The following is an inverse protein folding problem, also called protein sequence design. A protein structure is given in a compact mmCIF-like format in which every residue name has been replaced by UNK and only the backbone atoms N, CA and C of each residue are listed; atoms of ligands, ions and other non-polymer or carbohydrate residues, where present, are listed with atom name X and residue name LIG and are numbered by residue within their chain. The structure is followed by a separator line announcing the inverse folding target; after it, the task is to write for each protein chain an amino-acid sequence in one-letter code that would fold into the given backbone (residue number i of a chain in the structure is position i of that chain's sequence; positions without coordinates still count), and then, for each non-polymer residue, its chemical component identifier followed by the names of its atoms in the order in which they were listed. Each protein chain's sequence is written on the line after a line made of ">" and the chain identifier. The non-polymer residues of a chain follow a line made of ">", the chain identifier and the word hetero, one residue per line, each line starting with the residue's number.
data_IF_084445566485
#
_entry.id   IF_084445566485
#
_cell.length_a   1.000
_cell.length_b   1.000
_cell.length_c   1.000
_cell.angle_alpha   90.00
_cell.angle_beta   90.00
_cell.angle_gamma   90.00
#
_symmetry.space_group_name_H-M   'P 1'
#
loop_
_entity.id
_entity.type
_entity.pdbx_description
1 polymer ?
#
# COMPACT_ATOMS: atom_id res chain seq x y z
N UNK A 1 -9.42 -58.17 57.05
CA UNK A 1 -8.65 -58.18 55.47
C UNK A 1 -10.14 -58.73 54.38
N UNK A 2 -9.79 -58.19 53.40
CA UNK A 2 -9.18 -57.47 52.63
C UNK A 2 -9.70 -56.20 52.08
N UNK A 3 -8.75 -54.73 51.69
CA UNK A 3 -9.15 -53.86 50.93
C UNK A 3 -9.38 -53.75 49.62
N UNK A 4 -10.18 -52.65 48.69
CA UNK A 4 -10.47 -52.75 47.68
C UNK A 4 -10.71 -51.46 47.08
N UNK A 5 -9.07 -50.32 47.37
CA UNK A 5 -9.59 -49.00 47.04
C UNK A 5 -8.89 -49.27 45.52
N UNK A 6 -9.32 -49.58 44.54
CA UNK A 6 -8.74 -49.44 43.19
C UNK A 6 -9.46 -48.19 42.42
N UNK A 7 -9.37 -47.15 42.69
CA UNK A 7 -10.01 -45.98 42.01
C UNK A 7 -8.87 -45.32 41.49
N UNK A 8 -9.49 -44.90 40.22
CA UNK A 8 -8.48 -43.43 39.47
C UNK A 8 -6.92 -43.71 39.76
N UNK A 9 -6.64 -44.95 38.65
CA UNK A 9 -4.75 -44.10 37.75
C UNK A 9 -5.15 -44.49 36.08
N UNK A 10 -6.44 -45.24 35.64
CA UNK A 10 -6.36 -45.08 34.00
C UNK A 10 -6.27 -43.74 33.81
N UNK A 11 -6.84 -42.78 34.18
CA UNK A 11 -7.48 -41.58 33.15
C UNK A 11 -6.42 -40.69 33.68
N UNK A 12 -5.11 -40.66 34.04
CA UNK A 12 -4.15 -39.49 34.36
C UNK A 12 -2.83 -39.82 33.39
N UNK A 13 -2.66 -41.43 33.02
CA UNK A 13 -1.86 -41.40 31.69
C UNK A 13 -2.12 -41.75 30.52
N UNK A 14 -3.45 -41.49 30.22
CA UNK A 14 -4.24 -41.52 28.76
C UNK A 14 -4.11 -39.97 28.72
N UNK A 15 -4.12 -39.00 29.85
CA UNK A 15 -4.15 -37.60 29.37
C UNK A 15 -2.89 -36.92 29.24
N UNK A 16 -1.52 -38.06 29.80
CA UNK A 16 -0.37 -37.39 29.46
C UNK A 16 -0.21 -37.42 28.50
N UNK A 17 -0.37 -39.15 27.98
CA UNK A 17 0.42 -39.19 26.82
C UNK A 17 -0.39 -37.99 25.33
N UNK A 18 -1.80 -37.99 25.48
CA UNK A 18 -2.82 -37.37 25.16
C UNK A 18 -2.29 -35.73 24.64
N UNK A 19 -1.60 -35.38 25.78
CA UNK A 19 -0.97 -34.16 25.79
C UNK A 19 0.46 -34.29 25.36
N UNK A 20 1.26 -34.73 25.60
CA UNK A 20 2.36 -35.02 24.89
C UNK A 20 2.35 -35.15 23.01
N UNK A 21 1.66 -35.78 22.72
CA UNK A 21 0.68 -36.06 21.09
C UNK A 21 0.45 -34.59 20.62
N UNK A 22 -0.44 -33.88 21.52
CA UNK A 22 -1.02 -32.59 21.04
C UNK A 22 0.37 -31.51 20.98
N UNK A 23 1.19 -31.43 21.91
CA UNK A 23 2.56 -30.67 22.16
C UNK A 23 3.76 -31.37 21.09
N UNK A 24 3.76 -32.26 20.32
CA UNK A 24 4.43 -32.80 19.70
C UNK A 24 4.10 -31.98 18.32
N UNK A 25 2.45 -32.45 18.04
CA UNK A 25 1.71 -31.96 17.00
C UNK A 25 2.00 -30.57 16.86
N UNK A 26 1.80 -29.56 17.36
CA UNK A 26 1.78 -28.30 17.84
C UNK A 26 3.50 -27.62 17.17
N UNK A 27 4.66 -28.74 17.94
CA UNK A 27 5.93 -28.24 17.79
C UNK A 27 6.01 -28.63 15.94
N UNK A 28 5.51 -29.50 15.17
CA UNK A 28 5.77 -29.79 14.26
C UNK A 28 4.72 -28.58 13.07
N UNK A 29 4.04 -27.94 13.62
CA UNK A 29 3.46 -27.31 12.78
C UNK A 29 3.92 -25.95 12.83
N UNK A 30 4.81 -25.32 14.21
CA UNK A 30 5.66 -24.06 14.19
C UNK A 30 7.12 -24.64 13.20
N UNK A 31 7.54 -25.64 13.52
CA UNK A 31 8.56 -26.05 12.51
C UNK A 31 8.29 -25.94 10.69
N UNK A 32 7.32 -26.17 10.36
CA UNK A 32 6.56 -26.30 9.26
C UNK A 32 6.31 -24.77 9.11
N UNK A 33 5.74 -24.06 9.85
CA UNK A 33 5.36 -22.78 9.56
C UNK A 33 6.79 -21.99 9.46
N UNK A 34 7.61 -22.04 10.38
CA UNK A 34 9.09 -20.81 10.22
C UNK A 34 9.52 -21.66 9.26
N UNK A 35 10.01 -22.86 8.94
CA UNK A 35 10.03 -23.14 7.60
C UNK A 35 9.68 -22.61 6.12
N UNK A 36 8.75 -22.16 6.05
CA UNK A 36 7.79 -21.43 5.27
C UNK A 36 8.01 -20.13 5.11
N UNK A 37 8.16 -19.59 6.31
CA UNK A 37 8.42 -18.51 6.04
C UNK A 37 10.24 -17.86 6.06
N UNK A 38 10.96 -18.63 6.74
CA UNK A 38 12.46 -18.61 6.25
C UNK A 38 12.79 -18.61 4.64
N UNK A 39 11.78 -19.60 4.08
CA UNK A 39 11.69 -20.16 2.56
C UNK A 39 11.35 -18.61 2.09
N UNK A 40 10.59 -18.08 2.52
CA UNK A 40 9.46 -16.85 1.88
C UNK A 40 10.45 -15.88 1.88
N UNK A 41 11.08 -15.56 3.13
CA UNK A 41 11.87 -14.40 3.41
C UNK A 41 13.20 -14.50 2.49
N UNK A 42 13.98 -15.73 2.45
CA UNK A 42 15.28 -15.84 1.78
C UNK A 42 14.97 -15.59 0.09
N UNK A 43 13.95 -16.66 -0.78
CA UNK A 43 14.18 -16.89 -2.16
C UNK A 43 13.16 -15.61 -2.72
N UNK A 44 12.05 -15.20 -2.20
CA UNK A 44 10.70 -14.65 -2.69
C UNK A 44 10.39 -12.94 -2.42
N UNK A 45 10.54 -12.99 -0.92
CA UNK A 45 10.39 -11.18 -0.74
C UNK A 45 11.07 -10.12 -1.24
N UNK A 46 12.49 -10.72 -0.92
CA UNK A 46 13.71 -9.79 -1.85
C UNK A 46 13.64 -9.85 -3.60
N UNK A 47 12.72 -10.51 -4.37
CA UNK A 47 12.45 -10.17 -5.49
C UNK A 47 10.89 -9.84 -5.89
N UNK A 48 10.05 -9.41 -4.72
CA UNK A 48 9.11 -8.46 -4.17
C UNK A 48 9.08 -7.28 -5.37
N UNK A 49 7.97 -6.71 -5.75
CA UNK A 49 7.87 -5.29 -6.26
C UNK A 49 8.08 -4.42 -5.20
N UNK A 50 7.88 -4.55 -3.80
CA UNK A 50 7.85 -3.42 -3.03
C UNK A 50 9.29 -3.37 -2.60
N UNK A 51 9.62 -4.65 -2.52
CA UNK A 51 11.32 -5.08 -1.99
C UNK A 51 12.40 -4.53 -2.89
N UNK A 52 12.34 -4.81 -4.22
CA UNK A 52 12.98 -4.11 -5.25
C UNK A 52 12.91 -2.34 -5.87
N UNK A 53 11.70 -1.85 -5.44
CA UNK A 53 11.22 -0.23 -5.39
C UNK A 53 11.90 -0.07 -4.11
N UNK A 54 11.92 -0.55 -2.76
CA UNK A 54 13.02 0.14 -1.48
C UNK A 54 14.30 0.40 -1.69
N UNK A 55 15.28 -1.13 -2.08
CA UNK A 55 16.04 -1.13 -2.57
C UNK A 55 16.79 -0.09 -4.03
N UNK A 56 16.23 -0.16 -4.47
CA UNK A 56 15.77 0.84 -5.99
C UNK A 56 16.42 2.31 -5.23
N UNK A 57 14.85 2.71 -4.42
CA UNK A 57 14.73 3.98 -3.89
C UNK A 57 15.91 4.40 -2.86
N UNK A 58 16.23 3.51 -1.93
CA UNK A 58 17.56 3.88 -1.14
C UNK A 58 18.77 4.14 -2.13
N UNK A 59 19.12 3.29 -2.94
CA UNK A 59 20.46 3.52 -3.60
C UNK A 59 20.55 5.19 -4.06
N UNK A 60 19.12 5.88 -4.30
CA UNK A 60 18.80 7.26 -5.43
C UNK A 60 18.85 8.34 -4.56
N UNK A 61 18.12 8.03 -2.68
CA UNK A 61 17.71 9.16 -2.33
C UNK A 61 17.77 10.16 -1.89
N UNK A 62 19.31 10.35 -1.71
CA UNK A 62 20.20 11.61 -1.73
C UNK A 62 20.00 12.28 -3.02
N UNK A 63 19.66 11.49 -4.05
CA UNK A 63 19.84 12.67 -5.65
C UNK A 63 18.19 13.15 -5.74
N UNK A 64 16.85 12.56 -5.25
CA UNK A 64 15.56 12.98 -5.93
C UNK A 64 15.40 13.97 -5.32
N UNK A 65 15.07 15.04 -6.57
CA UNK A 65 14.15 16.39 -6.08
C UNK A 65 12.68 16.23 -5.91
N UNK A 66 12.10 15.39 -7.00
CA UNK A 66 10.81 15.16 -6.80
C UNK A 66 10.37 13.60 -6.41
N UNK A 67 9.55 13.79 -5.40
CA UNK A 67 9.31 12.21 -4.86
C UNK A 67 7.53 12.08 -5.12
N UNK A 68 7.12 11.17 -5.78
CA UNK A 68 5.97 11.09 -6.36
C UNK A 68 5.42 9.62 -4.85
N UNK A 69 4.31 9.64 -4.34
CA UNK A 69 3.85 9.31 -3.04
C UNK A 69 2.71 8.51 -3.39
N UNK A 70 2.07 7.73 -2.32
CA UNK A 70 0.55 6.83 -2.49
C UNK A 70 0.77 5.89 -2.78
N UNK A 71 -0.42 5.65 -3.40
CA UNK A 71 -0.68 4.63 -4.25
C UNK A 71 -0.75 3.44 -5.58
N UNK A 72 -1.25 2.71 -5.79
CA UNK A 72 -1.27 1.81 -6.99
C UNK A 72 -1.49 3.05 -7.89
N UNK A 73 -2.74 3.92 -8.12
CA UNK A 73 -2.63 4.90 -9.14
C UNK A 73 -1.40 5.49 -9.48
N UNK A 74 -0.98 6.15 -8.40
CA UNK A 74 0.19 7.08 -8.76
C UNK A 74 1.23 6.16 -9.41
N UNK A 75 1.37 4.58 -8.73
CA UNK A 75 2.63 3.71 -8.90
C UNK A 75 2.55 3.52 -10.65
N UNK A 76 1.13 3.49 -11.47
CA UNK A 76 1.15 3.39 -13.05
C UNK A 76 0.66 4.48 -13.60
N UNK A 77 1.14 5.79 -13.11
CA UNK A 77 0.68 7.10 -13.71
C UNK A 77 1.74 7.58 -14.09
N UNK A 78 2.86 7.68 -13.14
CA UNK A 78 4.32 8.74 -13.45
C UNK A 78 5.47 7.96 -14.00
N UNK A 79 6.21 8.02 -15.02
CA UNK A 79 7.20 7.44 -15.43
C UNK A 79 8.50 8.43 -14.97
N UNK A 80 9.34 8.36 -14.28
CA UNK A 80 10.31 9.45 -13.82
C UNK A 80 10.97 9.92 -14.30
N UNK A 81 11.46 8.63 -15.56
CA UNK A 81 12.61 9.23 -16.70
C UNK A 81 12.22 9.74 -17.64
N UNK A 82 10.80 10.44 -17.52
CA UNK A 82 10.24 11.34 -18.44
C UNK A 82 10.31 12.74 -18.25
N UNK A 83 10.37 12.82 -16.75
CA UNK A 83 10.69 13.98 -16.30
C UNK A 83 12.17 15.13 -16.57
N UNK A 84 12.21 16.17 -16.73
CA UNK A 84 13.73 17.08 -16.92
C UNK A 84 14.43 17.14 -15.10
N UNK A 85 13.93 16.57 -14.21
CA UNK A 85 14.55 16.45 -12.75
C UNK A 85 14.64 15.12 -12.22
N UNK A 86 15.50 14.72 -11.24
CA UNK A 86 16.03 13.67 -10.39
C UNK A 86 14.30 13.39 -9.98
N UNK A 87 14.10 12.40 -10.57
CA UNK A 87 12.27 12.06 -9.59
C UNK A 87 12.43 10.80 -9.38
N UNK A 88 11.56 10.71 -8.75
CA UNK A 88 11.36 9.11 -7.83
C UNK A 88 9.94 8.29 -7.92
N UNK A 89 9.48 7.62 -8.67
CA UNK A 89 7.83 7.50 -7.88
C UNK A 89 8.10 5.90 -6.58
N UNK A 90 7.66 6.49 -5.89
CA UNK A 90 7.84 5.78 -4.59
C UNK A 90 6.63 5.79 -4.14
N UNK A 91 5.78 5.56 -4.68
CA UNK A 91 4.46 5.00 -4.68
C UNK A 91 4.11 3.63 -4.20
N UNK A 92 3.39 2.45 -3.19
CA UNK A 92 3.29 1.16 -3.50
C UNK A 92 1.77 0.53 -3.43
N UNK A 93 1.57 -0.37 -4.19
CA UNK A 93 0.56 -1.31 -4.20
C UNK A 93 -0.50 -0.63 -2.59
N UNK A 94 -1.78 -0.57 -3.01
CA UNK A 94 -2.34 -0.57 -1.35
C UNK A 94 -2.28 0.45 -0.39
N UNK A 95 -0.79 1.56 -0.39
CA UNK A 95 -1.31 2.49 -0.05
C UNK A 95 -1.83 2.88 0.90
N UNK A 96 -2.15 3.91 2.22
CA UNK A 96 -3.25 4.50 2.65
C UNK A 96 -2.52 5.66 3.19
N UNK A 97 -2.81 6.77 3.32
CA UNK A 97 -1.98 8.02 4.09
C UNK A 97 -1.43 8.07 5.07
N UNK A 98 -2.07 6.86 6.12
CA UNK A 98 -1.18 6.32 7.58
C UNK A 98 0.22 5.90 7.07
N UNK A 99 0.27 5.04 6.21
CA UNK A 99 1.47 4.89 5.63
C UNK A 99 2.06 5.52 4.65
N UNK A 100 2.14 6.41 3.99
CA UNK A 100 2.70 7.45 3.11
C UNK A 100 3.31 8.47 4.23
N UNK A 101 2.42 8.92 5.82
CA UNK A 101 3.14 9.33 6.44
C UNK A 101 4.50 9.07 7.14
N UNK A 102 4.65 7.58 7.20
CA UNK A 102 5.84 6.81 8.39
C UNK A 102 6.28 6.22 7.22
N UNK A 103 6.10 6.22 5.88
CA UNK A 103 7.42 5.74 4.81
C UNK A 103 7.94 7.34 4.87
N UNK A 104 7.39 8.48 4.72
CA UNK A 104 7.62 9.63 4.28
C UNK A 104 9.02 10.38 5.30
N UNK A 105 7.95 10.19 6.87
CA UNK A 105 9.17 10.96 8.36
C UNK A 105 9.82 9.79 8.01
N UNK A 106 10.24 8.50 7.77
CA UNK A 106 11.76 7.90 8.02
C UNK A 106 12.55 8.39 7.00
N UNK A 107 11.80 8.97 5.87
CA UNK A 107 13.34 9.14 5.01
C UNK A 107 13.16 10.65 4.33
N UNK A 108 12.69 11.81 5.32
CA UNK A 108 12.76 13.15 4.64
C UNK A 108 13.41 13.58 5.16
N UNK A 109 14.37 13.78 6.18
CA UNK A 109 15.73 14.13 6.55
C UNK A 109 17.01 13.19 6.00
N UNK A 110 16.87 12.35 5.04
CA UNK A 110 17.95 12.17 4.64
C UNK A 110 17.56 12.38 3.07
N UNK A 111 16.70 12.87 2.77
CA UNK A 111 16.92 13.27 1.56
C UNK A 111 17.02 15.02 1.03
N UNK A 112 18.56 15.15 1.10
CA UNK A 112 18.83 16.63 1.28
C UNK A 112 18.96 17.50 -0.38
N UNK A 113 17.65 16.79 -1.14
CA UNK A 113 17.81 17.30 -2.61
C UNK A 113 16.51 17.71 -2.41
N UNK A 114 15.57 16.90 -2.18
CA UNK A 114 14.42 16.96 -1.99
C UNK A 114 12.95 18.08 -2.19
N UNK A 115 12.53 18.43 -2.98
CA UNK A 115 12.18 19.78 -3.37
C UNK A 115 10.19 19.74 -3.21
N UNK A 116 10.24 18.61 -3.74
CA UNK A 116 8.39 18.82 -4.23
C UNK A 116 8.36 17.41 -3.61
N UNK A 117 7.40 17.10 -3.01
CA UNK A 117 6.23 15.74 -2.60
C UNK A 117 5.23 16.24 -4.04
N UNK A 118 4.85 14.91 -4.50
CA UNK A 118 3.54 14.87 -5.30
C UNK A 118 2.50 13.64 -4.44
N UNK A 119 1.69 13.92 -4.29
CA UNK A 119 0.88 13.14 -3.61
C UNK A 119 -0.49 13.10 -4.00
N UNK A 120 -1.35 11.74 -4.51
CA UNK A 120 -2.11 11.71 -4.99
C UNK A 120 -3.77 11.97 -4.52
N UNK A 121 -4.57 12.64 -5.41
CA UNK A 121 -6.03 12.64 -4.32
C UNK A 121 -7.02 12.71 -5.39
N UNK A 122 -7.29 11.22 -5.40
CA UNK A 122 -8.57 10.44 -5.81
C UNK A 122 -9.36 9.98 -5.14
N UNK A 123 -10.84 10.02 -5.59
CA UNK A 123 -11.77 9.81 -4.85
C UNK A 123 -11.91 8.57 -3.87
N UNK A 124 -10.83 7.91 -3.81
CA UNK A 124 -11.19 6.65 -3.29
C UNK A 124 -10.07 7.10 -2.43
N UNK A 125 -8.89 8.29 -2.06
CA UNK A 125 -7.90 8.50 -1.11
C UNK A 125 -8.25 8.39 0.51
N UNK A 126 -9.26 9.00 0.72
CA UNK A 126 -9.77 9.07 2.07
C UNK A 126 -11.31 7.94 2.08
N UNK A 127 -11.42 7.11 1.12
CA UNK A 127 -12.42 5.76 1.92
C UNK A 127 -11.69 5.00 2.57
N UNK A 128 -12.68 4.48 3.94
CA UNK A 128 -12.02 3.82 4.94
C UNK A 128 -12.15 2.76 4.32
N UNK A 129 -12.22 1.79 2.90
CA UNK A 129 -12.17 0.32 2.76
C UNK A 129 -10.96 0.09 2.76
N UNK A 130 -9.66 0.73 3.35
CA UNK A 130 -9.00 0.61 3.52
C UNK A 130 -8.68 0.79 5.22
N UNK A 131 -9.03 1.27 5.97
CA UNK A 131 -8.58 1.91 7.56
C UNK A 131 -8.28 0.58 8.20
N UNK A 132 -8.75 -0.53 8.19
CA UNK A 132 -8.36 -1.52 8.76
C UNK A 132 -7.52 -2.68 8.45
N UNK A 133 -6.49 -2.33 7.57
CA UNK A 133 -5.69 -2.24 6.41
C UNK A 133 -4.24 -1.74 7.14
N UNK A 134 -3.13 -2.48 7.49
CA UNK A 134 -1.69 -2.14 7.80
C UNK A 134 -0.62 -3.07 6.81
N UNK A 135 0.18 -2.70 5.95
CA UNK A 135 1.02 -3.57 4.91
C UNK A 135 1.64 -4.18 6.70
N UNK A 136 2.29 -5.28 6.05
CA UNK A 136 3.27 -5.88 6.63
C UNK A 136 4.66 -5.36 6.74
N UNK A 137 5.10 -4.91 5.70
CA UNK A 137 6.30 -4.05 4.88
C UNK A 137 6.56 -2.94 5.94
N UNK A 138 5.40 -2.25 5.79
CA UNK A 138 5.76 -1.53 7.09
C UNK A 138 6.65 -1.39 8.51
N UNK A 139 5.91 -2.36 8.92
CA UNK A 139 6.88 -2.89 10.23
C UNK A 139 7.99 -3.35 10.01
N UNK A 140 8.79 -4.27 8.55
CA UNK A 140 9.77 -5.21 8.41
C UNK A 140 10.45 -4.06 8.11
N UNK A 141 10.30 -3.32 7.42
CA UNK A 141 11.38 -1.81 6.51
C UNK A 141 11.61 -0.67 8.08
N UNK A 142 10.84 -1.16 9.30
CA UNK A 142 10.97 0.15 10.15
C UNK A 142 10.61 1.42 9.88
N UNK A 143 9.28 1.84 9.31
CA UNK A 143 9.09 2.97 8.72
C UNK A 143 7.34 2.92 10.05
N UNK A 144 7.41 2.17 10.49
CA UNK A 144 6.56 2.41 12.16
C UNK A 144 7.80 1.82 12.91
N UNK A 145 7.92 2.86 13.52
CA UNK A 145 8.91 2.54 14.57
C UNK A 145 8.17 1.91 16.14
N UNK A 146 8.32 1.27 17.03
CA UNK A 146 8.06 1.20 18.44
C UNK A 146 7.57 1.99 19.09
N UNK A 147 7.89 3.20 18.73
CA UNK A 147 7.05 4.50 19.57
C UNK A 147 5.63 5.09 18.97
N UNK A 148 5.79 4.84 17.35
CA UNK A 148 4.85 4.99 16.85
C UNK A 148 3.26 3.74 17.11
N UNK A 149 4.23 2.70 17.65
CA UNK A 149 3.19 2.01 18.12
C UNK A 149 1.51 2.57 19.01
N UNK A 150 2.33 2.79 20.01
CA UNK A 150 1.03 3.58 20.94
C UNK A 150 0.24 4.20 20.22
N UNK A 151 0.61 5.57 19.57
CA UNK A 151 -0.41 6.35 19.30
C UNK A 151 -0.90 5.58 18.18
N UNK A 152 -0.78 4.68 17.05
CA UNK A 152 -1.94 3.95 16.25
C UNK A 152 -2.47 2.92 16.94
N UNK A 153 -1.72 2.29 18.03
CA UNK A 153 -2.74 1.79 18.81
C UNK A 153 -4.15 2.71 19.55
N UNK A 154 -3.61 3.64 20.00
CA UNK A 154 -4.94 4.99 20.37
C UNK A 154 -5.89 4.62 19.48
N UNK A 155 -5.34 5.01 18.21
CA UNK A 155 -6.49 5.23 16.43
C UNK A 155 -7.16 3.87 16.04
N UNK A 156 -6.59 2.35 16.17
CA UNK A 156 -6.79 1.50 16.05
C UNK A 156 -6.67 0.36 16.71
N UNK A 157 -6.85 0.22 17.93
CA UNK A 157 -6.81 -0.60 19.18
C UNK A 157 -6.26 -1.65 18.87
N UNK A 158 -6.74 -2.83 19.06
CA UNK A 158 -6.38 -4.05 18.68
C UNK A 158 -5.87 -4.80 17.43
N UNK A 159 -6.73 -4.26 16.37
CA UNK A 159 -6.47 -4.20 15.26
C UNK A 159 -4.67 -3.96 14.89
N UNK A 160 -4.43 -3.00 15.48
CA UNK A 160 -2.47 -2.57 15.48
C UNK A 160 -2.06 -3.81 15.79
N UNK A 161 -2.21 -4.38 16.97
CA UNK A 161 -1.43 -5.32 17.53
C UNK A 161 -1.59 -6.77 16.89
N UNK A 162 -2.86 -6.95 16.42
CA UNK A 162 -2.86 -8.12 14.74
C UNK A 162 -1.93 -8.10 14.15
N UNK A 163 -1.62 -6.39 13.20
CA UNK A 163 -1.08 -6.28 12.46
C UNK A 163 0.42 -6.42 12.86
N UNK A 164 0.70 -6.39 14.14
CA UNK A 164 2.40 -6.05 14.43
C UNK A 164 2.72 -7.40 14.20
N UNK A 165 1.88 -8.12 15.10
CA UNK A 165 2.10 -9.91 15.21
C UNK A 165 2.11 -10.35 14.14
N UNK A 166 1.09 -10.51 12.79
CA UNK A 166 1.10 -10.66 11.50
C UNK A 166 2.22 -10.33 10.45
N UNK A 167 2.95 -9.08 11.10
CA UNK A 167 4.43 -8.61 10.54
C UNK A 167 5.46 -9.60 10.59
N UNK A 168 5.18 -10.34 11.81
CA UNK A 168 6.31 -11.51 11.83
C UNK A 168 6.07 -12.62 11.18
N UNK A 169 4.95 -13.16 10.68
CA UNK A 169 5.01 -14.18 10.24
C UNK A 169 3.72 -14.42 9.21
N UNK A 170 4.39 -13.57 8.02
CA UNK A 170 3.00 -12.77 6.97
C UNK A 170 2.37 -13.69 6.30
N UNK A 171 3.21 -15.32 5.87
CA UNK A 171 2.74 -16.65 5.62
C UNK A 171 1.61 -16.26 6.27
N UNK A 172 1.38 -16.33 7.29
CA UNK A 172 0.14 -16.52 8.00
C UNK A 172 -1.22 -16.25 7.17
N UNK A 173 -1.24 -15.15 6.19
CA UNK A 173 -1.81 -14.02 5.83
C UNK A 173 -2.35 -14.85 4.70
N UNK A 174 -3.68 -14.86 4.30
CA UNK A 174 -4.10 -15.95 2.95
C UNK A 174 -3.59 -15.39 1.62
N UNK A 175 -3.31 -13.93 1.33
CA UNK A 175 -3.34 -13.95 0.01
C UNK A 175 -1.32 -13.75 0.16
N UNK A 176 -0.91 -13.27 1.42
CA UNK A 176 0.26 -13.68 1.12
C UNK A 176 1.04 -15.21 1.03
N UNK A 177 0.19 -16.53 1.57
CA UNK A 177 0.45 -17.64 1.23
C UNK A 177 0.22 -18.33 -0.19
N UNK A 178 -0.97 -17.55 -0.40
CA UNK A 178 -1.33 -17.46 -2.12
C UNK A 178 -0.08 -17.34 -2.76
N UNK A 179 0.32 -15.79 -2.98
CA UNK A 179 1.83 -15.43 -3.07
C UNK A 179 2.71 -16.55 -3.65
N UNK A 180 3.32 -16.87 -2.26
CA UNK A 180 4.30 -17.95 -1.93
C UNK A 180 4.24 -19.05 -2.57
N UNK A 181 2.61 -19.67 -2.43
CA UNK A 181 2.31 -21.09 -3.68
C UNK A 181 2.56 -20.85 -4.71
N UNK A 182 1.96 -19.70 -5.54
CA UNK A 182 2.46 -19.36 -6.83
C UNK A 182 3.95 -19.40 -6.93
N UNK A 183 4.60 -18.73 -5.95
CA UNK A 183 5.86 -18.75 -6.54
C UNK A 183 6.91 -20.23 -6.33
N UNK A 184 6.30 -20.94 -5.26
CA UNK A 184 6.70 -22.14 -5.41
C UNK A 184 6.31 -22.82 -6.72
N UNK A 185 5.18 -23.02 -7.02
CA UNK A 185 5.39 -22.88 -8.52
C UNK A 185 5.65 -23.29 -9.27
N UNK A 186 6.05 -21.67 -9.52
CA UNK A 186 7.32 -21.15 -10.44
C UNK A 186 8.38 -21.45 -10.73
N UNK A 187 8.92 -22.03 -8.92
CA UNK A 187 10.36 -22.39 -8.87
C UNK A 187 10.62 -23.99 -9.28
N UNK A 188 9.25 -24.56 -9.12
CA UNK A 188 9.59 -26.32 -9.86
C UNK A 188 9.32 -26.33 -11.06
N UNK A 189 8.74 -25.12 -11.92
CA UNK A 189 8.42 -25.07 -13.16
C UNK A 189 9.97 -24.46 -13.83
N UNK A 190 10.67 -24.05 -13.35
CA UNK A 190 11.44 -23.32 -13.69
C UNK A 190 11.33 -21.87 -14.42
N UNK A 191 10.80 -21.58 -13.77
CA UNK A 191 9.89 -20.08 -14.59
C UNK A 191 10.32 -18.68 -13.03
N UNK A 192 10.77 -17.76 -14.35
CA UNK A 192 10.84 -16.92 -13.32
C UNK A 192 9.63 -16.07 -12.29
N UNK A 193 10.40 -16.13 -11.37
CA UNK A 193 9.75 -14.86 -10.39
C UNK A 193 9.25 -13.84 -10.55
N UNK A 194 10.40 -13.13 -10.85
CA UNK A 194 10.60 -11.62 -11.22
C UNK A 194 9.47 -11.55 -12.91
N UNK A 195 8.27 -11.48 -13.10
CA UNK A 195 7.79 -10.67 -14.08
C UNK A 195 7.96 -9.59 -14.52
N UNK A 196 7.23 -8.57 -13.62
CA UNK A 196 7.02 -7.30 -13.59
C UNK A 196 8.02 -6.01 -13.65
N UNK A 197 8.09 -5.81 -14.81
CA UNK A 197 9.22 -4.80 -14.75
C UNK A 197 9.16 -3.53 -14.15
N UNK A 198 10.05 -2.90 -13.68
CA UNK A 198 10.00 -1.64 -12.41
C UNK A 198 10.98 -0.53 -12.97
N UNK A 199 10.79 0.77 -13.33
CA UNK A 199 11.59 1.75 -13.63
C UNK A 199 11.72 3.30 -12.91
N UNK A 200 12.40 3.09 -11.65
CA UNK A 200 12.46 4.25 -10.34
C UNK A 200 11.16 4.43 -9.68
N UNK A 201 10.34 3.02 -9.39
CA UNK A 201 9.38 2.63 -8.94
C UNK A 201 8.40 2.78 -9.55
N UNK A 202 8.48 3.38 -11.30
CA UNK A 202 6.90 3.25 -11.88
C UNK A 202 6.95 1.19 -12.37
N UNK A 203 5.85 1.11 -12.60
CA UNK A 203 5.31 -0.39 -12.38
C UNK A 203 4.67 -0.87 -13.91
N UNK A 204 5.26 -1.09 -14.67
CA UNK A 204 5.07 -1.36 -15.88
C UNK A 204 3.86 -2.96 -15.88
N UNK A 205 2.77 -2.76 -16.55
CA UNK A 205 1.61 -3.75 -15.79
C UNK A 205 1.15 -4.22 -17.52
N UNK A 206 0.78 -4.81 -18.02
CA UNK A 206 -0.13 -5.25 -18.80
C UNK A 206 -1.04 -5.42 -18.47
N UNK A 207 -2.30 -5.08 -18.36
CA UNK A 207 -3.76 -4.57 -17.93
C UNK A 207 -4.26 -5.63 -18.54
N UNK A 208 -5.93 -5.75 -18.11
CA UNK A 208 -7.06 -6.77 -18.87
C UNK A 208 -8.29 -5.38 -19.45
N UNK A 209 -8.80 -6.23 -20.51
CA UNK A 209 -9.43 -5.03 -21.20
C UNK A 209 -10.94 -4.22 -19.90
N UNK A 210 -10.81 -2.99 -20.26
CA UNK A 210 -11.94 -1.82 -19.43
C UNK A 210 -13.24 -2.39 -19.38
N UNK A 211 -14.11 -2.40 -18.78
CA UNK A 211 -15.35 -3.12 -18.93
C UNK A 211 -16.17 -2.12 -17.87
N UNK A 212 -17.73 -1.49 -18.20
CA UNK A 212 -18.82 -1.27 -17.28
C UNK A 212 -18.16 -2.28 -15.85
N UNK A 213 -18.56 -3.16 -15.93
CA UNK A 213 -18.74 -4.37 -14.70
C UNK A 213 -18.08 -4.41 -14.16
N UNK A 214 -16.66 -4.17 -14.53
CA UNK A 214 -15.46 -3.97 -14.05
C UNK A 214 -15.39 -3.00 -13.42
N UNK A 215 -15.80 -1.58 -13.54
CA UNK A 215 -15.93 -0.22 -12.94
C UNK A 215 -16.99 -0.47 -12.00
N UNK A 216 -17.89 -0.93 -12.18
CA UNK A 216 -19.23 -1.18 -11.07
C UNK A 216 -18.58 -1.79 -9.95
N UNK A 217 -18.00 -3.24 -10.26
CA UNK A 217 -17.26 -3.66 -9.17
C UNK A 217 -16.26 -2.86 -8.20
N UNK A 218 -15.43 -1.90 -8.97
CA UNK A 218 -14.44 -1.32 -8.45
C UNK A 218 -15.04 -0.43 -7.58
N UNK A 219 -15.63 0.43 -7.59
CA UNK A 219 -16.15 1.54 -7.57
C UNK A 219 -17.07 1.34 -6.24
N UNK A 220 -17.99 -0.10 -6.05
CA UNK A 220 -18.70 -0.62 -5.14
C UNK A 220 -17.78 -1.25 -3.99
N UNK A 221 -16.43 -1.87 -4.24
CA UNK A 221 -15.49 -2.06 -3.69
C UNK A 221 -14.84 -1.00 -2.72
N UNK A 222 -14.80 0.89 -3.14
CA UNK A 222 -14.01 1.59 -3.48
C UNK A 222 -15.18 2.34 -2.04
N UNK A 223 -16.28 2.31 -2.36
CA UNK A 223 -17.44 3.37 -1.52
C UNK A 223 -18.54 2.83 -0.87
N UNK A 224 -19.22 1.62 -1.73
CA UNK A 224 -20.36 1.03 -0.71
C UNK A 224 -20.09 0.57 0.48
N UNK A 225 -21.11 1.03 1.74
CA UNK A 225 -20.78 0.83 3.14
C UNK A 225 -19.32 0.94 3.84
N UNK A 226 -18.29 2.01 3.15
CA UNK A 226 -17.23 2.50 3.46
C UNK A 226 -17.11 4.65 4.05
N UNK A 227 -16.74 4.45 4.87
CA UNK A 227 -17.21 6.35 5.06
C UNK A 227 -15.96 6.78 3.97
N UNK A 228 -16.47 8.04 3.24
CA UNK A 228 -16.03 8.38 1.95
C UNK A 228 -14.50 9.21 2.62
N UNK A 229 -14.80 9.75 3.61
CA UNK A 229 -14.23 10.84 4.64
C UNK A 229 -13.76 10.07 6.12
N UNK A 230 -12.62 9.53 5.83
CA UNK A 230 -12.14 8.73 7.28
C UNK A 230 -11.34 9.71 7.82
N UNK A 231 -11.47 9.65 9.02
CA UNK A 231 -10.85 10.99 9.68
C UNK A 231 -9.52 10.83 10.08
N UNK A 232 -8.90 9.29 9.91
CA UNK A 232 -7.38 8.77 10.31
C UNK A 232 -6.57 9.12 9.03
N UNK A 233 -7.59 9.27 7.95
CA UNK A 233 -6.35 9.16 6.48
C UNK A 233 -6.46 10.35 6.23
N UNK A 234 -7.45 11.66 6.64
CA UNK A 234 -7.60 13.06 6.80
C UNK A 234 -6.49 13.44 7.49
N UNK A 235 -6.16 13.26 8.94
CA UNK A 235 -5.46 13.50 9.70
C UNK A 235 -4.15 13.46 9.42
N UNK A 236 -3.79 12.30 9.03
CA UNK A 236 -2.01 11.56 8.35
C UNK A 236 -2.12 12.31 6.95
N UNK A 237 -3.12 12.95 5.79
CA UNK A 237 -3.18 13.78 4.93
C UNK A 237 -2.36 14.90 5.54
N UNK A 238 -2.94 15.21 6.57
CA UNK A 238 -2.42 16.86 7.16
C UNK A 238 -1.25 16.82 7.98
N UNK A 239 -0.68 15.64 8.63
CA UNK A 239 0.19 15.43 8.80
C UNK A 239 1.84 15.52 8.21
N UNK A 240 1.26 14.73 7.26
CA UNK A 240 2.08 14.63 5.76
C UNK A 240 2.56 16.14 4.93
N UNK A 241 0.96 16.96 4.77
CA UNK A 241 1.75 18.20 4.40
C UNK A 241 2.19 19.42 5.34
N UNK A 242 1.92 19.41 6.69
CA UNK A 242 2.91 20.11 7.52
C UNK A 242 4.50 19.40 7.55
N UNK A 243 4.48 17.74 7.91
CA UNK A 243 5.64 17.45 7.51
C UNK A 243 6.79 18.56 6.30
N UNK A 244 6.27 18.16 5.83
CA UNK A 244 6.73 18.88 4.06
C UNK A 244 7.17 20.71 3.90
N UNK A 245 5.93 21.23 4.93
CA UNK A 245 6.09 22.71 5.36
C UNK A 245 7.10 23.15 6.19
N UNK A 246 7.11 22.06 6.84
CA UNK A 246 8.31 22.01 8.26
C UNK A 246 9.85 22.05 7.72
N UNK A 247 10.26 20.96 6.73
CA UNK A 247 10.85 21.03 6.11
C UNK A 247 11.21 21.90 4.70
N UNK A 248 10.59 22.62 4.57
CA UNK A 248 10.67 23.93 3.30
C UNK A 248 10.15 22.78 2.12
N UNK A 249 9.38 21.85 1.71
CA UNK A 249 9.17 20.94 1.15
C UNK A 249 8.01 21.35 0.47
N UNK A 250 8.02 21.83 -1.25
CA UNK A 250 6.72 21.96 -1.67
C UNK A 250 5.91 20.88 -2.10
N UNK A 251 4.52 20.65 -1.62
CA UNK A 251 3.55 19.99 -1.96
C UNK A 251 2.30 19.93 -3.25
N UNK A 252 3.08 19.19 -4.25
CA UNK A 252 1.71 19.15 -5.11
C UNK A 252 0.93 18.61 -5.30
N UNK A 253 -0.95 18.89 -5.07
CA UNK A 253 -1.82 17.59 -5.23
C UNK A 253 -1.64 17.42 -6.77
N UNK A 254 -1.86 15.74 -7.11
CA UNK A 254 -2.56 15.18 -8.47
C UNK A 254 -3.52 14.39 -8.49
N UNK A 255 -4.71 14.58 -9.00
CA UNK A 255 -5.75 14.09 -9.54
C UNK A 255 -5.50 13.25 -10.36
N UNK A 256 -5.11 11.97 -10.53
CA UNK A 256 -5.42 10.87 -11.39
C UNK A 256 -6.52 10.50 -12.45
N UNK A 257 -5.90 10.48 -13.86
CA UNK A 257 -7.36 10.16 -14.51
C UNK A 257 -7.70 8.42 -14.36
N UNK A 258 -9.00 8.62 -14.25
CA UNK A 258 -9.92 7.54 -14.49
C UNK A 258 -10.73 6.97 -15.91
N UNK A 259 -11.47 5.98 -15.94
CA UNK A 259 -12.59 5.87 -17.12
C UNK A 259 -13.40 6.51 -16.88
N UNK A 260 -14.50 6.95 -17.87
CA UNK A 260 -15.72 7.53 -17.67
C UNK A 260 -16.57 6.68 -16.92
N UNK A 261 -16.34 5.46 -16.86
CA UNK A 261 -17.62 4.43 -15.99
C UNK A 261 -17.23 4.28 -15.19
N UNK A 262 -16.06 4.70 -14.76
CA UNK A 262 -15.37 4.38 -13.03
C UNK A 262 -15.65 6.01 -12.57
N UNK A 263 -16.08 6.91 -13.14
CA UNK A 263 -16.60 8.00 -12.53
C UNK A 263 -18.55 8.48 -12.53
N UNK A 264 -18.83 7.50 -13.40
CA UNK A 264 -19.96 7.48 -13.35
C UNK A 264 -20.78 6.60 -12.28
N UNK A 265 -19.73 5.79 -12.09
CA UNK A 265 -20.18 4.67 -10.62
C UNK A 265 -19.67 5.84 -9.27
N UNK A 266 -18.71 6.20 -9.31
CA UNK A 266 -18.30 7.09 -8.13
C UNK A 266 -19.62 8.14 -7.54
N UNK A 267 -20.14 8.57 -8.61
CA UNK A 267 -20.72 9.52 -8.59
C UNK A 267 -21.99 9.61 -7.65
N UNK A 268 -22.67 8.17 -7.25
CA UNK A 268 -23.14 7.82 -6.61
C UNK A 268 -23.19 7.79 -5.36
N UNK A 269 -21.79 7.76 -5.04
CA UNK A 269 -20.94 7.87 -3.81
C UNK A 269 -20.35 9.10 -3.47
N UNK A 270 -19.33 10.02 -4.04
CA UNK A 270 -18.81 11.00 -3.68
C UNK A 270 -19.16 12.01 -4.74
N UNK A 271 -19.30 13.28 -3.68
CA UNK A 271 -19.90 14.84 -4.97
C UNK A 271 -18.25 15.17 -4.60
N UNK A 272 -17.81 15.42 -5.92
CA UNK A 272 -16.53 15.85 -6.76
C UNK A 272 -16.28 17.49 -5.92
N UNK A 273 -17.45 18.36 -6.04
CA UNK A 273 -17.34 19.13 -4.85
C UNK A 273 -17.06 19.77 -3.97
N UNK A 274 -17.77 18.57 -2.98
CA UNK A 274 -17.38 18.80 -2.13
C UNK A 274 -16.28 17.54 -1.15
N UNK A 275 -16.14 17.22 -2.04
CA UNK A 275 -14.87 16.24 -1.34
C UNK A 275 -13.54 17.02 -1.70
N UNK A 276 -13.17 17.77 -2.99
CA UNK A 276 -12.16 18.53 -3.11
C UNK A 276 -12.13 19.72 -2.34
N UNK A 277 -13.19 20.10 -1.97
CA UNK A 277 -13.10 21.10 -1.28
C UNK A 277 -13.20 21.07 0.54
N UNK A 278 -13.45 19.76 0.91
CA UNK A 278 -12.98 19.50 1.85
C UNK A 278 -11.28 18.46 2.21
N UNK A 279 -10.89 18.42 1.66
CA UNK A 279 -9.27 17.88 0.73
C UNK A 279 -8.59 19.40 0.87
N UNK A 280 -8.82 20.30 -0.16
CA UNK A 280 -7.92 21.11 -0.49
C UNK A 280 -7.98 22.42 0.24
N UNK A 281 -9.35 22.90 1.03
CA UNK A 281 -9.70 23.90 1.34
C UNK A 281 -9.90 24.19 2.93
N UNK A 282 -9.18 23.12 3.80
CA UNK A 282 -9.39 23.24 4.76
C UNK A 282 -8.69 24.20 5.49
N UNK A 283 -8.88 25.00 6.52
CA UNK A 283 -8.52 26.20 6.97
C UNK A 283 -6.69 25.86 7.73
N UNK A 284 -6.85 24.56 8.08
CA UNK A 284 -5.67 24.11 8.83
C UNK A 284 -4.19 23.31 8.53
N UNK A 285 -4.86 22.94 7.22
CA UNK A 285 -3.51 22.57 6.28
C UNK A 285 -3.74 22.79 4.53
N UNK A 286 -4.61 23.97 4.32
CA UNK A 286 -4.70 23.72 2.98
C UNK A 286 -3.81 24.75 2.68
N UNK A 287 -2.88 25.60 3.18
CA UNK A 287 -1.96 26.76 3.01
C UNK A 287 -0.63 25.99 2.82
N UNK A 288 -0.25 24.36 3.26
CA UNK A 288 1.11 23.77 3.05
C UNK A 288 0.84 23.18 1.57
N UNK A 289 -0.28 23.22 0.70
CA UNK A 289 -0.81 22.85 -1.53
C UNK A 289 -0.11 24.13 -1.60
N UNK A 290 0.56 23.77 -2.46
CA UNK A 290 1.70 24.72 -3.24
C UNK A 290 0.54 24.66 -4.37
N UNK A 291 0.29 23.47 -4.89
CA UNK A 291 -0.86 23.49 -6.38
C UNK A 291 -1.66 22.28 -6.19
N UNK A 292 -3.11 22.12 -6.81
CA UNK A 292 -3.73 20.86 -7.35
C UNK A 292 -3.69 21.25 -9.03
N UNK A 293 -3.35 19.90 -9.27
CA UNK A 293 -3.65 19.94 -10.88
C UNK A 293 -4.70 18.52 -10.64
N UNK A 294 -6.35 18.84 -11.18
CA UNK A 294 -7.17 17.72 -11.59
C UNK A 294 -6.84 17.26 -13.27
N UNK A 295 -6.27 15.92 -13.04
CA UNK A 295 -6.85 14.99 -14.48
C UNK A 295 -7.53 14.36 -14.34
N UNK A 296 -8.85 14.26 -13.39
CA UNK A 296 -9.67 13.27 -13.41
C UNK A 296 -10.79 12.63 -14.77
N UNK A 297 -10.94 13.71 -15.50
CA UNK A 297 -11.79 13.35 -17.15
C UNK A 297 -11.08 13.58 -17.88
N UNK A 298 -9.83 14.04 -17.70
CA UNK A 298 -8.51 13.76 -18.91
C UNK A 298 -8.55 12.45 -19.82
N UNK A 299 -8.86 12.14 -20.85
CA UNK A 299 -8.78 11.21 -21.21
C UNK A 299 -9.67 10.03 -20.72
N UNK A 300 -10.93 10.21 -19.95
CA UNK A 300 -11.73 9.08 -19.03
C UNK A 300 -12.88 8.33 -20.43
N UNK A 301 -12.92 9.12 -21.84
CA UNK A 301 -13.48 8.67 -22.75
C UNK A 301 -12.39 6.95 -23.81
N UNK A 302 -11.16 7.89 -23.69
CA UNK A 302 -10.13 7.16 -24.01
C UNK A 302 -9.82 5.68 -23.41
N UNK A 303 -10.27 4.48 -23.57
CA UNK A 303 -10.19 3.45 -22.68
C UNK A 303 -8.69 2.95 -22.63
N UNK A 304 -8.21 2.82 -24.35
CA UNK A 304 -6.55 2.28 -24.94
C UNK A 304 -5.74 2.90 -24.16
N UNK A 305 -5.69 4.03 -23.18
CA UNK A 305 -5.07 4.68 -21.80
C UNK A 305 -4.95 3.81 -20.62
N UNK A 306 -5.96 3.14 -20.39
CA UNK A 306 -5.95 2.27 -19.00
C UNK A 306 -5.74 1.08 -18.82
N UNK A 307 -5.39 0.47 -17.93
CA UNK A 307 -4.91 -0.97 -17.50
C UNK A 307 -6.37 -1.70 -17.11
N UNK A 308 -7.43 -0.70 -16.38
CA UNK A 308 -8.53 -1.40 -15.79
C UNK A 308 -9.26 0.43 -15.34
N UNK A 309 -10.41 0.22 -15.01
CA UNK A 309 -11.24 1.11 -14.96
C UNK A 309 -10.90 2.86 -13.93
N UNK A 310 -9.61 2.46 -12.94
CA UNK A 310 -8.92 3.74 -12.44
C UNK A 310 -7.30 3.83 -12.24
N UNK A 311 -6.89 2.79 -13.48
CA UNK A 311 -5.58 2.91 -13.42
C UNK A 311 -4.75 3.25 -14.92
N UNK A 312 -3.99 3.49 -15.63
CA UNK A 312 -3.11 3.93 -16.52
C UNK A 312 -2.73 2.98 -16.73
N UNK A 313 -2.20 2.75 -18.29
CA UNK A 313 -1.54 1.50 -18.82
C UNK A 313 -0.09 2.13 -19.13
N UNK A 314 0.78 1.89 -19.77
CA UNK A 314 2.03 2.88 -20.17
C UNK A 314 1.62 3.76 -20.81
N UNK A 315 0.78 3.50 -22.18
CA UNK A 315 0.75 4.75 -22.78
C UNK A 315 -0.47 5.69 -22.53
N UNK A 316 -0.91 5.62 -21.39
CA UNK A 316 -1.82 7.10 -20.57
C UNK A 316 -0.89 7.37 -19.27
N UNK A 317 0.08 6.46 -18.93
CA UNK A 317 1.32 7.11 -17.89
C UNK A 317 2.51 8.16 -18.48
N UNK A 318 2.97 7.73 -19.75
CA UNK A 318 3.60 8.70 -20.60
C UNK A 318 2.70 9.94 -21.13
N UNK A 319 1.52 9.83 -21.34
CA UNK A 319 0.78 11.03 -21.40
C UNK A 319 0.88 12.30 -20.16
N UNK A 320 0.09 11.07 -19.52
CA UNK A 320 -0.04 11.80 -18.49
C UNK A 320 1.29 12.45 -17.62
N UNK A 321 2.65 11.53 -17.65
CA UNK A 321 3.72 12.07 -17.05
C UNK A 321 3.98 13.47 -18.14
N UNK A 322 3.51 13.87 -19.54
CA UNK A 322 4.06 14.97 -20.24
C UNK A 322 3.35 16.39 -19.59
N UNK A 323 2.27 15.85 -19.47
CA UNK A 323 1.52 16.79 -18.82
C UNK A 323 2.23 17.05 -17.59
N UNK A 324 2.18 16.21 -16.20
CA UNK A 324 2.99 16.55 -15.05
C UNK A 324 4.62 17.36 -15.02
N UNK A 325 5.27 16.72 -16.08
CA UNK A 325 6.38 17.67 -16.22
C UNK A 325 6.53 19.19 -16.97
N UNK A 326 5.15 19.42 -17.73
CA UNK A 326 4.96 21.05 -17.89
C UNK A 326 4.29 21.51 -17.47
N UNK A 327 3.39 21.12 -16.29
CA UNK A 327 3.66 21.58 -14.83
C UNK A 327 4.03 22.06 -13.70
N UNK A 328 5.18 20.91 -13.56
CA UNK A 328 6.20 21.02 -12.40
C UNK A 328 7.76 22.05 -13.10
N UNK A 329 7.47 22.43 -14.34
CA UNK A 329 8.71 23.06 -15.03
C UNK A 329 8.14 24.62 -14.90
N UNK A 330 6.71 24.99 -14.28
CA UNK A 330 6.20 26.15 -14.28
C UNK A 330 6.20 26.43 -12.65
#
# INVERSE_FOLDING_TARGET
>A
MTNSKSSFSFSNIMRQDWFKALCLAFLIILIIVLFLEITDRILFRPKSIFARTVSDFESRKNEIKVLFLGQSDMQFAIIPDRLNYSAYNFAAASENFIETYYKLEHYINDMPKLKIIVLPLNFQSFSSYRADILQWEYFKYGYISNSDLRDLYKLKGVVMLREKLLSFCPIVRGIEMIDFMRNIKKLFSNQNIEKTETYKGYLKYVGSDVTKDSAIKRATRHFKGHDIFNEDFLLYFEKILKLCGDNNIKVFILTLPVTDYYIEQSKQYVDKELFYNKALNNPQYGKYISKHLDLLEIYANNHDLFLNSDHLNYKGAMKVTDIVAAELSK
#
